data_IF_589795756290
#
_entry.id   IF_589795756290
#
_cell.length_a   1.000
_cell.length_b   1.000
_cell.length_c   1.000
_cell.angle_alpha   90.00
_cell.angle_beta   90.00
_cell.angle_gamma   90.00
#
_symmetry.space_group_name_H-M   'P 1'
#
loop_
_entity.id
_entity.type
_entity.pdbx_description
1 polymer ?
#
# COMPACT_ATOMS: atom_id res chain seq x y z
N UNK A 1 2.98 -4.73 1.52
CA UNK A 1 3.47 -3.31 2.44
C UNK A 1 2.94 -1.99 1.64
N UNK A 2 3.29 -1.34 0.71
CA UNK A 2 3.24 -0.20 0.22
C UNK A 2 2.12 0.76 1.01
N UNK A 3 0.75 -0.25 0.66
CA UNK A 3 -0.65 0.62 1.52
C UNK A 3 -0.65 0.42 2.76
N UNK A 4 0.15 -0.49 3.60
CA UNK A 4 0.31 -0.20 4.70
C UNK A 4 1.27 0.88 5.28
N UNK A 5 1.93 1.35 4.70
CA UNK A 5 3.03 2.47 4.65
C UNK A 5 1.96 3.56 4.70
N UNK A 6 1.60 3.47 3.67
CA UNK A 6 0.81 4.72 3.31
C UNK A 6 -0.21 5.30 4.88
N UNK A 7 -0.97 4.29 4.86
CA UNK A 7 -2.10 4.14 5.96
C UNK A 7 -1.34 4.48 7.24
N UNK A 8 -0.06 4.09 7.24
CA UNK A 8 0.29 4.39 8.84
C UNK A 8 0.81 5.81 8.67
N UNK A 9 1.58 6.24 7.64
CA UNK A 9 1.56 7.78 7.28
C UNK A 9 0.28 8.85 7.59
N UNK A 10 -0.42 8.40 6.55
CA UNK A 10 -1.78 8.77 7.17
C UNK A 10 -2.46 8.91 8.38
N UNK A 11 -2.66 7.89 9.16
CA UNK A 11 -3.22 7.97 10.66
C UNK A 11 -1.76 8.57 11.27
N UNK A 12 -1.02 8.85 11.07
CA UNK A 12 0.22 9.46 12.02
C UNK A 12 0.00 11.12 11.53
N UNK A 13 -0.34 11.23 10.30
CA UNK A 13 -0.79 12.75 9.82
C UNK A 13 -2.26 13.01 10.61
N UNK A 14 -3.07 12.71 10.48
CA UNK A 14 -4.43 12.73 11.26
C UNK A 14 -4.36 12.76 12.83
N UNK A 15 -3.36 12.12 13.69
CA UNK A 15 -3.17 12.39 15.04
C UNK A 15 -2.58 12.93 15.56
N UNK A 16 -1.62 13.95 14.53
CA UNK A 16 -0.93 15.20 14.82
C UNK A 16 -2.42 16.31 14.34
N UNK A 17 -3.17 16.24 13.63
CA UNK A 17 -3.72 17.46 13.14
C UNK A 17 -4.71 17.31 14.30
N UNK A 18 -5.43 15.91 14.78
CA UNK A 18 -6.07 15.78 15.96
C UNK A 18 -5.54 16.41 17.64
N UNK A 19 -4.29 16.47 17.43
CA UNK A 19 -4.14 16.80 18.75
C UNK A 19 -3.86 18.47 18.47
N UNK A 20 -3.17 19.12 17.59
CA UNK A 20 -3.54 20.43 17.11
C UNK A 20 -4.97 21.10 17.47
N UNK A 21 -6.10 20.10 16.94
CA UNK A 21 -7.27 20.62 17.17
C UNK A 21 -7.95 20.44 18.73
N UNK A 22 -7.30 19.65 19.43
CA UNK A 22 -7.95 20.05 20.45
C UNK A 22 -6.96 21.31 21.68
N UNK A 23 -6.04 21.08 21.40
CA UNK A 23 -5.26 22.53 21.82
C UNK A 23 -6.35 23.39 21.34
N UNK A 24 -6.28 23.81 20.48
CA UNK A 24 -6.84 24.88 20.02
C UNK A 24 -8.85 25.16 20.57
N UNK A 25 -9.40 23.79 20.14
CA UNK A 25 -10.65 23.55 21.40
C UNK A 25 -10.04 24.43 22.44
N UNK A 26 -9.31 23.87 23.49
CA UNK A 26 -9.20 24.20 24.86
C UNK A 26 -8.83 26.03 24.51
N UNK A 27 -8.07 26.41 23.94
CA UNK A 27 -7.73 27.74 24.00
C UNK A 27 -9.50 28.73 23.37
N UNK A 28 -9.85 28.21 22.52
CA UNK A 28 -11.51 28.66 21.98
C UNK A 28 -12.20 28.57 23.15
N UNK A 29 -12.30 27.47 23.96
CA UNK A 29 -12.95 27.58 25.11
C UNK A 29 -12.87 28.27 26.31
N UNK A 30 -11.62 28.64 26.72
CA UNK A 30 -11.25 29.43 27.62
C UNK A 30 -11.45 31.37 26.99
N UNK A 31 -11.86 31.65 26.08
CA UNK A 31 -12.44 32.68 25.64
C UNK A 31 -14.25 32.83 25.78
N UNK A 32 -15.05 32.93 26.94
CA UNK A 32 -16.31 33.09 27.20
C UNK A 32 -17.35 34.17 26.68
N UNK A 33 -16.39 35.25 26.34
CA UNK A 33 -16.55 36.09 26.17
C UNK A 33 -16.86 37.06 24.45
N UNK A 34 -15.89 36.21 23.82
CA UNK A 34 -16.00 36.46 22.26
C UNK A 34 -16.88 35.57 21.25
N UNK A 35 -17.50 36.10 20.69
CA UNK A 35 -18.24 35.52 19.66
C UNK A 35 -17.40 34.68 19.01
N UNK A 36 -16.47 35.12 17.93
CA UNK A 36 -15.67 34.44 17.24
C UNK A 36 -15.45 32.74 18.28
N UNK A 37 -14.98 33.74 19.36
CA UNK A 37 -14.27 32.10 19.78
C UNK A 37 -15.37 31.32 20.15
N UNK A 38 -16.08 31.79 20.50
CA UNK A 38 -17.71 30.37 20.55
C UNK A 38 -17.74 29.54 19.08
N UNK A 39 -18.27 30.29 17.69
CA UNK A 39 -18.15 30.04 16.91
C UNK A 39 -17.20 29.08 16.21
N UNK A 40 -15.18 29.67 17.07
CA UNK A 40 -14.23 28.70 16.42
C UNK A 40 -14.50 27.31 17.21
N UNK A 41 -14.53 27.51 18.72
CA UNK A 41 -14.76 26.51 19.44
C UNK A 41 -16.27 25.39 18.63
N UNK A 42 -16.71 25.83 18.38
CA UNK A 42 -18.04 24.76 17.57
C UNK A 42 -17.08 24.13 16.37
N UNK A 43 -17.13 24.61 15.27
CA UNK A 43 -16.18 24.49 14.18
C UNK A 43 -15.09 23.34 14.39
N UNK A 44 -14.03 24.05 15.12
CA UNK A 44 -13.08 22.96 15.79
C UNK A 44 -13.88 21.63 16.22
N UNK A 45 -14.78 21.73 16.52
CA UNK A 45 -15.01 20.11 17.89
C UNK A 45 -16.15 19.11 16.58
N UNK A 46 -16.21 20.21 15.57
CA UNK A 46 -17.21 19.57 14.69
C UNK A 46 -15.69 18.61 13.73
N UNK A 47 -15.09 19.59 13.30
CA UNK A 47 -14.09 19.16 12.74
C UNK A 47 -12.86 18.06 13.02
N UNK A 48 -12.72 18.01 14.83
CA UNK A 48 -12.11 16.66 15.14
C UNK A 48 -13.17 15.39 15.14
N UNK A 49 -14.32 15.51 15.59
CA UNK A 49 -15.25 14.77 15.16
C UNK A 49 -15.34 14.18 13.69
N UNK A 50 -15.33 15.20 12.83
CA UNK A 50 -14.90 14.19 11.40
C UNK A 50 -13.95 13.88 11.17
N UNK A 51 -12.78 14.48 11.51
CA UNK A 51 -11.17 13.85 11.42
C UNK A 51 -11.25 12.40 12.01
N UNK A 52 -11.77 11.89 13.06
CA UNK A 52 -11.92 10.93 13.64
C UNK A 52 -13.03 9.89 12.87
N UNK A 53 -13.73 10.21 12.32
CA UNK A 53 -14.37 9.51 11.58
C UNK A 53 -13.61 8.97 10.08
N UNK A 54 -13.56 9.93 9.72
CA UNK A 54 -12.79 10.02 8.21
C UNK A 54 -11.94 8.71 8.46
N UNK A 55 -10.69 8.60 9.75
CA UNK A 55 -9.92 7.47 10.14
C UNK A 55 -10.37 6.59 9.90
N UNK A 56 -11.39 5.96 10.67
CA UNK A 56 -11.85 4.72 10.95
C UNK A 56 -12.51 4.13 9.80
N UNK A 57 -12.83 5.45 8.79
CA UNK A 57 -13.36 5.10 7.53
C UNK A 57 -12.53 4.42 6.81
N UNK A 58 -11.40 5.15 6.18
CA UNK A 58 -10.07 4.95 5.48
C UNK A 58 -9.91 3.35 6.33
N UNK A 59 -9.78 2.88 7.14
CA UNK A 59 -9.43 1.59 8.22
C UNK A 59 -10.27 0.74 7.84
N UNK A 60 -11.43 0.65 7.99
CA UNK A 60 -12.66 0.17 7.38
C UNK A 60 -12.57 -0.25 5.93
N UNK A 61 -12.16 0.51 5.38
CA UNK A 61 -12.11 0.57 3.57
C UNK A 61 -11.17 -0.56 3.22
N UNK A 62 -9.45 0.02 3.71
CA UNK A 62 -8.52 -0.73 3.44
C UNK A 62 -8.90 -2.79 3.75
N UNK A 63 -9.40 -2.34 5.20
CA UNK A 63 -9.73 -3.99 5.71
C UNK A 63 -10.80 -4.84 4.47
N UNK A 64 -11.64 -4.16 4.16
CA UNK A 64 -12.95 -4.73 3.58
C UNK A 64 -12.47 -4.48 1.79
N UNK A 65 -11.38 -3.98 1.36
CA UNK A 65 -10.19 -4.15 0.12
C UNK A 65 -9.73 -5.14 0.27
N UNK A 66 -8.82 -5.30 1.35
CA UNK A 66 -8.12 -6.41 1.64
C UNK A 66 -8.53 -7.85 1.40
N UNK A 67 -10.10 -8.06 2.02
CA UNK A 67 -10.90 -9.37 2.58
C UNK A 67 -11.36 -9.43 0.77
N UNK A 68 -11.50 -8.29 0.04
CA UNK A 68 -12.01 -8.75 -1.09
C UNK A 68 -11.32 -9.72 -2.01
N UNK A 69 -9.81 -8.78 -1.88
CA UNK A 69 -8.70 -9.33 -2.26
C UNK A 69 -8.87 -10.78 -2.12
N UNK A 70 -8.81 -11.44 -0.64
CA UNK A 70 -8.48 -12.29 -0.17
C UNK A 70 -8.82 -13.53 -0.86
N UNK A 71 -10.34 -12.86 -1.12
CA UNK A 71 -11.24 -14.62 -1.76
C UNK A 71 -11.01 -14.14 -3.44
N UNK A 72 -10.05 -13.72 -4.04
CA UNK A 72 -9.90 -13.71 -5.56
C UNK A 72 -8.51 -13.97 -5.63
N UNK A 73 -7.61 -13.73 -5.00
CA UNK A 73 -5.94 -13.60 -5.07
C UNK A 73 -5.99 -15.33 -4.47
N UNK A 74 -4.64 -15.85 -5.61
CA UNK A 74 -4.07 -16.97 -5.35
C UNK A 74 -2.85 -16.55 -4.32
N UNK A 75 -2.86 -17.58 -3.17
CA UNK A 75 -1.39 -17.45 -2.29
C UNK A 75 -0.43 -18.32 -2.73
N UNK A 76 0.62 -17.83 -3.39
CA UNK A 76 1.93 -18.10 -3.90
C UNK A 76 2.23 -18.42 -2.23
N UNK A 77 2.86 -20.31 -2.12
CA UNK A 77 2.99 -21.03 -1.34
C UNK A 77 4.66 -20.31 -1.01
N UNK A 78 5.05 -19.83 0.57
CA UNK A 78 6.36 -19.14 0.32
C UNK A 78 7.20 -21.28 0.82
N UNK A 79 8.32 -21.60 0.39
CA UNK A 79 8.91 -22.99 0.57
C UNK A 79 9.97 -22.87 1.29
N UNK A 80 10.53 -23.72 2.03
CA UNK A 80 11.70 -23.83 2.54
C UNK A 80 13.01 -23.47 1.67
N UNK A 81 12.85 -24.24 0.03
CA UNK A 81 13.60 -23.90 -0.75
C UNK A 81 13.98 -22.34 -1.27
N UNK A 82 12.78 -22.10 -1.49
CA UNK A 82 13.06 -20.19 -1.49
C UNK A 82 13.46 -19.52 -0.51
N UNK A 83 12.84 -19.76 0.55
CA UNK A 83 13.96 -19.26 1.87
C UNK A 83 15.65 -19.45 1.86
N UNK A 84 15.95 -20.38 1.67
CA UNK A 84 17.49 -20.68 1.68
C UNK A 84 17.97 -20.40 0.57
N UNK A 85 17.25 -20.11 -0.92
CA UNK A 85 17.51 -19.64 -1.63
C UNK A 85 18.05 -17.94 -1.57
N UNK A 86 16.91 -17.59 -0.95
CA UNK A 86 16.91 -15.90 -0.40
C UNK A 86 18.14 -15.31 0.76
N UNK A 87 19.03 -16.51 1.29
CA UNK A 87 19.33 -16.22 2.34
C UNK A 87 20.89 -16.50 1.33
N UNK A 88 21.04 -17.46 0.58
CA UNK A 88 22.21 -17.67 -0.48
C UNK A 88 22.69 -16.48 -1.78
N UNK A 89 21.62 -15.72 -1.65
CA UNK A 89 22.16 -14.41 -2.69
C UNK A 89 22.07 -12.91 -1.97
N UNK A 90 23.21 -12.44 -3.08
CA UNK A 90 23.43 -10.81 -2.69
C UNK A 90 23.00 -10.04 -1.43
N UNK A 91 23.56 -10.04 -0.37
CA UNK A 91 23.22 -8.92 1.01
C UNK A 91 22.19 -7.70 0.66
N UNK A 92 22.67 -7.25 -0.60
CA UNK A 92 22.07 -5.58 -0.47
C UNK A 92 20.99 -5.37 -0.99
N UNK A 93 20.25 -6.12 -1.13
CA UNK A 93 18.30 -6.05 -1.06
C UNK A 93 17.92 -6.02 0.28
N UNK A 94 16.50 -5.19 -0.28
CA UNK A 94 15.75 -5.38 1.25
C UNK A 94 15.35 -6.75 1.14
N UNK A 95 15.10 -7.42 2.61
CA UNK A 95 15.24 -8.97 2.52
C UNK A 95 14.00 -9.54 2.05
N UNK A 96 12.64 -8.72 2.54
CA UNK A 96 11.59 -9.38 2.23
C UNK A 96 11.26 -8.54 0.40
N UNK A 97 11.63 -7.91 0.16
CA UNK A 97 11.67 -7.59 -1.60
C UNK A 97 11.73 -9.01 -2.08
N UNK A 98 13.42 -9.42 -1.77
CA UNK A 98 13.98 -10.36 -2.22
C UNK A 98 13.09 -11.42 -1.99
N UNK A 99 12.63 -11.88 -0.88
CA UNK A 99 11.84 -13.34 -0.81
C UNK A 99 10.37 -12.69 -1.83
N UNK A 100 9.89 -11.70 -1.70
CA UNK A 100 8.84 -11.70 -2.86
C UNK A 100 9.11 -11.82 -4.14
N UNK A 101 10.32 -11.79 -4.58
CA UNK A 101 10.57 -11.81 -6.19
C UNK A 101 11.38 -12.96 -5.70
N UNK A 102 11.84 -13.96 -5.45
CA UNK A 102 12.04 -14.96 -5.27
C UNK A 102 10.94 -16.20 -5.29
N UNK A 103 9.81 -16.00 -4.90
CA UNK A 103 8.56 -16.64 -4.59
C UNK A 103 7.81 -16.31 -5.70
N UNK A 104 7.95 -15.57 -6.80
CA UNK A 104 7.37 -14.96 -8.21
C UNK A 104 7.98 -15.77 -9.18
N UNK A 105 9.24 -15.82 -9.15
CA UNK A 105 10.35 -16.43 -10.36
C UNK A 105 9.82 -17.93 -9.84
N UNK A 106 9.91 -18.57 -8.82
CA UNK A 106 9.70 -19.71 -8.94
C UNK A 106 8.37 -20.71 -8.98
N UNK A 107 7.51 -19.50 -8.43
CA UNK A 107 6.01 -19.94 -9.15
C UNK A 107 6.00 -19.71 -10.79
N UNK A 108 6.30 -18.85 -11.49
CA UNK A 108 6.93 -18.50 -12.65
C UNK A 108 6.95 -19.98 -13.68
N UNK A 109 8.04 -20.13 -13.07
CA UNK A 109 8.68 -21.81 -13.36
C UNK A 109 7.74 -22.94 -13.55
N UNK A 110 7.39 -22.86 -12.29
CA UNK A 110 6.35 -23.99 -12.34
C UNK A 110 5.10 -24.24 -12.66
N UNK A 111 4.69 -22.94 -13.18
CA UNK A 111 3.54 -22.61 -14.49
C UNK A 111 4.09 -22.05 -15.06
N UNK A 112 4.70 -22.66 -16.23
CA UNK A 112 4.91 -21.67 -17.61
C UNK A 112 4.17 -21.90 -18.52
N UNK A 113 2.51 -22.06 -18.72
CA UNK A 113 1.58 -22.20 -19.66
C UNK A 113 1.03 -20.78 -19.17
N UNK A 114 0.63 -20.10 -17.94
CA UNK A 114 0.07 -19.07 -18.19
C UNK A 114 0.84 -18.10 -18.00
N UNK A 115 -0.16 -16.92 -18.78
CA UNK A 115 0.51 -15.22 -19.45
C UNK A 115 0.53 -15.16 -17.60
N UNK A 116 1.89 -14.11 -17.48
CA UNK A 116 2.15 -13.40 -15.81
C UNK A 116 2.75 -12.34 -16.75
N UNK A 117 2.12 -11.29 -15.75
CA UNK A 117 2.35 -10.25 -15.66
C UNK A 117 2.57 -9.17 -14.34
N UNK A 118 3.40 -8.32 -14.17
CA UNK A 118 3.77 -7.85 -13.09
C UNK A 118 3.55 -6.34 -12.53
N UNK A 119 3.60 -6.33 -11.65
CA UNK A 119 2.60 -4.73 -11.23
C UNK A 119 3.23 -4.87 -10.08
N UNK A 120 4.17 -3.40 -9.52
CA UNK A 120 4.46 -2.81 -8.34
C UNK A 120 5.16 -1.47 -8.33
N UNK A 121 4.59 -0.93 -7.32
CA UNK A 121 4.72 0.71 -7.29
C UNK A 121 5.91 1.13 -6.70
N UNK A 122 7.08 -0.07 -6.50
CA UNK A 122 8.30 -0.20 -5.31
C UNK A 122 9.56 -0.29 -6.91
N UNK A 123 9.36 0.80 -7.94
CA UNK A 123 10.13 1.22 -9.06
C UNK A 123 11.35 1.15 -8.76
N UNK A 124 11.66 1.63 -7.55
CA UNK A 124 12.94 1.62 -7.05
C UNK A 124 14.81 0.34 -7.35
N UNK A 125 13.11 -0.57 -6.81
CA UNK A 125 13.45 -2.41 -6.75
C UNK A 125 13.32 -3.00 -7.88
N UNK A 126 12.08 -2.97 -8.31
CA UNK A 126 11.53 -3.50 -9.55
C UNK A 126 11.60 -2.59 -10.72
N UNK A 127 11.80 -1.77 -10.40
CA UNK A 127 11.65 -0.89 -11.76
C UNK A 127 13.16 -1.05 -12.67
N UNK A 128 14.39 -1.80 -11.62
CA UNK A 128 15.64 -1.85 -12.23
C UNK A 128 15.69 -3.03 -13.53
N UNK A 129 16.90 -2.46 -14.49
CA UNK A 129 16.08 -3.59 -15.64
C UNK A 129 17.07 -4.90 -14.98
N UNK A 130 17.80 -4.94 -14.06
CA UNK A 130 18.74 -6.16 -13.62
C UNK A 130 17.40 -7.25 -13.39
N UNK A 131 16.05 -6.60 -12.33
CA UNK A 131 14.79 -7.27 -12.07
C UNK A 131 13.70 -7.71 -13.42
N UNK A 132 13.57 -6.84 -14.01
CA UNK A 132 12.75 -6.85 -14.93
C UNK A 132 13.56 -7.98 -16.00
N UNK A 133 15.01 -8.11 -16.48
CA UNK A 133 15.61 -9.15 -17.35
C UNK A 133 15.51 -10.49 -16.50
N UNK A 134 15.61 -10.66 -15.55
CA UNK A 134 15.07 -11.92 -14.28
C UNK A 134 13.70 -12.37 -14.30
N UNK A 135 12.76 -11.29 -14.67
CA UNK A 135 11.36 -11.86 -14.49
C UNK A 135 10.90 -12.24 -16.26
N UNK A 136 11.92 -11.50 -17.09
CA UNK A 136 11.43 -12.09 -18.26
C UNK A 136 12.48 -13.33 -18.61
N UNK A 137 13.15 -13.80 -18.45
CA UNK A 137 13.99 -15.14 -18.47
C UNK A 137 12.80 -16.30 -17.69
N UNK A 138 11.62 -16.08 -17.15
CA UNK A 138 10.85 -16.48 -16.27
C UNK A 138 9.52 -16.62 -16.99
N UNK A 139 9.30 -15.85 -17.74
CA UNK A 139 8.27 -15.42 -19.24
C UNK A 139 6.86 -14.18 -18.65
N UNK A 140 7.95 -13.48 -17.41
CA UNK A 140 6.93 -12.35 -17.02
C UNK A 140 7.33 -10.95 -17.78
N UNK A 141 7.21 -11.28 -19.06
CA UNK A 141 7.37 -9.94 -19.43
C UNK A 141 7.12 -8.52 -19.92
N UNK A 142 5.92 -8.53 -18.96
CA UNK A 142 5.26 -6.99 -18.71
C UNK A 142 5.82 -7.03 -17.49
N UNK A 143 6.30 -5.54 -17.34
CA UNK A 143 6.15 -4.75 -16.17
C UNK A 143 5.44 -3.13 -16.08
N UNK A 144 4.02 -3.09 -15.10
CA UNK A 144 3.79 -2.13 -14.41
C UNK A 144 3.99 -1.25 -13.55
N UNK A 145 4.12 -0.20 -13.57
CA UNK A 145 4.56 0.70 -12.48
C UNK A 145 3.62 1.53 -11.63
N UNK A 146 2.23 1.25 -12.22
CA UNK A 146 0.51 2.10 -12.00
C UNK A 146 -0.18 1.10 -12.54
N UNK A 147 -1.34 1.23 -11.55
CA UNK A 147 -2.41 0.79 -11.62
C UNK A 147 -2.87 0.74 -12.98
N UNK A 148 -3.19 1.91 -13.49
CA UNK A 148 -3.57 2.41 -14.58
C UNK A 148 -3.13 2.25 -15.97
N UNK A 149 -2.16 2.14 -15.90
CA UNK A 149 -1.39 1.06 -16.98
C UNK A 149 -1.77 -0.36 -17.31
N UNK A 150 -1.44 -1.08 -16.14
CA UNK A 150 -2.34 -2.43 -16.24
C UNK A 150 -3.33 -2.48 -17.03
N UNK A 151 -4.50 -1.44 -15.76
CA UNK A 151 -6.14 -1.43 -16.50
C UNK A 151 -6.11 -1.30 -18.13
N UNK A 152 -4.79 -0.15 -18.67
CA UNK A 152 -5.22 0.01 -19.97
C UNK A 152 -4.97 -0.79 -20.74
N UNK A 153 -4.09 -1.64 -20.26
CA UNK A 153 -3.54 -2.94 -21.03
C UNK A 153 -4.28 -4.24 -21.13
N UNK A 154 -4.88 -4.36 -19.88
CA UNK A 154 -5.78 -5.51 -19.60
C UNK A 154 -7.11 -4.91 -20.57
N UNK A 155 -7.70 -4.20 -20.63
CA UNK A 155 -8.82 -3.63 -21.29
C UNK A 155 -8.76 -3.86 -22.64
N UNK A 156 -7.21 -3.64 -23.48
CA UNK A 156 -6.60 -3.68 -24.76
C UNK A 156 -6.49 -5.69 -25.05
N UNK A 157 -6.67 -6.22 -24.08
CA UNK A 157 -6.22 -7.45 -24.04
C UNK A 157 -8.09 -8.47 -24.48
N UNK A 158 -8.52 -7.72 -23.65
CA UNK A 158 -10.27 -8.47 -23.62
C UNK A 158 -11.12 -7.80 -24.84
N UNK A 159 -10.30 -6.65 -25.47
CA UNK A 159 -11.06 -6.41 -27.06
C UNK A 159 -11.02 -6.85 -28.26
#
# INVERSE_FOLDING_TARGET
>A
MEALSVLEADQKSRLRFQNELDIRINDAQRNLTSQHAQSLFFHLRQARLENERLLKEVETNLFEAFQKLATKAEMIPLTSNMIQANWQTNPNKEPTDKLILHSILNHARLNPTEIKVFLSGNTNDFGKREVQDILGEVGINYYFASTQAFLSWLENQLS
#
